data_IF_560540188741
#
_entry.id   IF_560540188741
#
_cell.length_a   1.000
_cell.length_b   1.000
_cell.length_c   1.000
_cell.angle_alpha   90.00
_cell.angle_beta   90.00
_cell.angle_gamma   90.00
#
_symmetry.space_group_name_H-M   'P 1'
#
loop_
_entity.id
_entity.type
_entity.pdbx_description
1 polymer ?
#
# COMPACT_ATOMS: atom_id res chain seq x y z
N UNK A 1 -62.52 -58.59 -1.29
CA UNK A 1 -61.26 -59.02 -1.15
C UNK A 1 -60.36 -58.28 -2.06
N UNK A 2 -59.23 -57.40 -0.98
CA UNK A 2 -58.19 -56.65 -1.66
C UNK A 2 -58.22 -55.71 -2.57
N UNK A 3 -58.01 -54.44 -2.46
CA UNK A 3 -56.78 -53.88 -1.81
C UNK A 3 -55.88 -53.44 -2.96
N UNK A 4 -55.46 -51.68 -3.19
CA UNK A 4 -54.85 -51.14 -3.41
C UNK A 4 -54.23 -51.06 -5.16
N UNK A 5 -54.09 -49.72 -5.77
CA UNK A 5 -53.27 -48.41 -5.82
C UNK A 5 -54.24 -47.41 -6.23
N UNK A 6 -53.86 -46.16 -5.61
CA UNK A 6 -54.12 -44.81 -6.63
C UNK A 6 -52.86 -44.02 -6.81
N UNK A 7 -52.66 -44.07 -7.97
CA UNK A 7 -51.07 -42.63 -8.11
C UNK A 7 -52.18 -41.81 -8.33
N UNK A 8 -51.66 -40.34 -7.40
CA UNK A 8 -51.37 -39.01 -7.66
C UNK A 8 -50.34 -38.70 -7.89
N UNK A 9 -50.70 -38.23 -9.73
CA UNK A 9 -49.51 -37.17 -10.05
C UNK A 9 -49.32 -36.04 -9.37
N UNK A 10 -48.48 -35.64 -8.68
CA UNK A 10 -48.02 -34.11 -8.14
C UNK A 10 -46.91 -33.93 -9.15
N UNK A 11 -47.54 -32.78 -9.71
CA UNK A 11 -46.74 -31.39 -10.45
C UNK A 11 -45.65 -30.91 -9.56
N UNK A 12 -44.62 -30.79 -8.94
CA UNK A 12 -43.52 -29.92 -8.33
C UNK A 12 -43.25 -28.66 -9.37
N UNK A 13 -43.85 -27.47 -8.96
CA UNK A 13 -43.10 -26.41 -9.39
C UNK A 13 -42.23 -26.12 -8.60
N UNK A 14 -41.59 -25.93 -9.26
CA UNK A 14 -39.73 -25.23 -8.62
C UNK A 14 -39.66 -24.12 -8.76
N UNK A 15 -40.10 -23.67 -7.61
CA UNK A 15 -39.82 -22.04 -7.51
C UNK A 15 -38.40 -21.80 -7.52
N UNK A 16 -37.92 -21.19 -8.70
CA UNK A 16 -36.37 -20.70 -8.85
C UNK A 16 -36.75 -19.15 -7.82
N UNK A 17 -36.05 -19.11 -7.06
CA UNK A 17 -35.75 -18.09 -6.20
C UNK A 17 -34.89 -16.91 -6.39
N UNK A 18 -34.35 -16.32 -7.42
CA UNK A 18 -32.79 -15.75 -7.45
C UNK A 18 -32.53 -15.43 -6.44
N UNK A 19 -31.15 -15.94 -6.18
CA UNK A 19 -30.74 -15.36 -5.61
C UNK A 19 -29.55 -13.61 -5.71
N UNK A 20 -30.41 -13.24 -5.70
CA UNK A 20 -29.82 -11.68 -5.88
C UNK A 20 -29.12 -11.55 -4.79
N UNK A 21 -27.58 -11.99 -5.45
CA UNK A 21 -26.00 -11.27 -4.78
C UNK A 21 -26.56 -10.46 -4.44
N UNK A 22 -26.49 -9.90 -3.22
CA UNK A 22 -26.69 -8.31 -2.82
C UNK A 22 -25.26 -7.63 -3.20
N UNK A 23 -24.92 -6.69 -4.19
CA UNK A 23 -23.69 -6.34 -4.31
C UNK A 23 -23.56 -5.27 -3.37
N UNK A 24 -22.56 -5.91 -2.67
CA UNK A 24 -21.84 -5.16 -1.22
C UNK A 24 -21.61 -3.72 -1.65
N UNK A 25 -21.92 -2.88 -0.94
CA UNK A 25 -22.17 -1.55 -1.45
C UNK A 25 -20.05 -1.06 -1.59
N UNK A 26 -19.93 0.42 -1.93
CA UNK A 26 -18.01 0.00 -1.78
C UNK A 26 -17.88 0.43 -0.31
N UNK A 27 -19.05 0.98 0.35
CA UNK A 27 -18.77 0.78 2.40
C UNK A 27 -18.47 -0.40 2.77
N UNK A 28 -18.59 -1.21 2.35
CA UNK A 28 -18.08 -3.08 3.44
C UNK A 28 -16.83 -3.47 2.50
N UNK A 29 -16.11 -2.83 1.76
CA UNK A 29 -15.30 -3.31 0.97
C UNK A 29 -13.90 -3.70 1.62
N UNK A 30 -13.38 -3.43 2.95
CA UNK A 30 -12.97 -4.29 3.91
C UNK A 30 -13.77 -5.40 5.06
N UNK A 31 -14.92 -5.66 4.90
CA UNK A 31 -15.27 -6.31 6.00
C UNK A 31 -15.09 -7.76 5.62
N UNK A 32 -14.37 -8.40 6.54
CA UNK A 32 -13.72 -10.19 6.47
C UNK A 32 -12.81 -10.20 5.60
N UNK A 33 -11.89 -9.21 5.81
CA UNK A 33 -10.35 -9.16 5.33
C UNK A 33 -9.18 -9.79 6.26
N UNK A 34 -9.78 -10.01 7.64
CA UNK A 34 -9.00 -10.64 8.41
C UNK A 34 -10.38 -11.41 9.20
N UNK A 35 -9.70 -12.81 9.69
CA UNK A 35 -11.14 -13.15 10.04
C UNK A 35 -11.31 -13.00 11.85
N UNK A 36 -12.80 -12.77 11.94
CA UNK A 36 -12.67 -13.12 13.80
C UNK A 36 -12.17 -13.25 14.64
N UNK A 37 -11.42 -14.78 14.65
CA UNK A 37 -10.62 -15.25 15.83
C UNK A 37 -9.19 -14.68 15.28
N UNK A 38 -8.89 -14.34 14.52
CA UNK A 38 -8.02 -13.41 14.09
C UNK A 38 -7.74 -12.23 14.86
N UNK A 39 -9.24 -11.32 14.84
CA UNK A 39 -9.47 -10.25 15.32
C UNK A 39 -9.29 -9.95 16.73
N UNK A 40 -10.16 -11.19 17.30
CA UNK A 40 -9.87 -11.46 19.00
C UNK A 40 -8.94 -11.49 19.44
N UNK A 41 -8.21 -12.67 18.47
CA UNK A 41 -6.72 -12.36 19.30
C UNK A 41 -6.02 -11.47 19.05
N UNK A 42 -6.13 -10.49 18.18
CA UNK A 42 -4.87 -8.85 18.21
C UNK A 42 -5.85 -8.12 19.68
N UNK A 43 -7.13 -7.87 19.28
CA UNK A 43 -8.02 -7.33 20.25
C UNK A 43 -7.14 -7.78 22.12
N UNK A 44 -7.10 -8.94 22.53
CA UNK A 44 -6.64 -9.44 23.58
C UNK A 44 -5.13 -8.76 23.61
N UNK A 45 -4.46 -8.82 22.52
CA UNK A 45 -3.02 -8.39 22.32
C UNK A 45 -3.09 -6.81 22.79
N UNK A 46 -3.04 -5.86 21.72
CA UNK A 46 -3.30 -4.75 21.40
C UNK A 46 -4.12 -3.48 22.44
N UNK A 47 -4.87 -4.14 22.55
CA UNK A 47 -6.06 -3.43 23.00
C UNK A 47 -5.72 -2.92 24.80
N UNK A 48 -5.28 -3.37 25.47
CA UNK A 48 -4.42 -3.00 26.76
C UNK A 48 -3.66 -2.10 26.71
N UNK A 49 -2.28 -2.46 25.69
CA UNK A 49 -1.59 -1.44 25.64
C UNK A 49 -1.56 0.03 25.17
N UNK A 50 -2.65 -0.07 23.95
CA UNK A 50 -3.28 1.30 23.76
C UNK A 50 -3.71 1.65 24.65
N UNK A 51 -4.97 1.36 25.37
CA UNK A 51 -5.05 2.02 26.41
C UNK A 51 -4.34 2.45 27.30
N UNK A 52 -3.23 1.89 28.02
CA UNK A 52 -2.58 2.01 28.50
C UNK A 52 -1.49 3.62 28.42
N UNK A 53 -1.25 3.24 26.79
CA UNK A 53 -0.80 4.94 26.29
C UNK A 53 -1.61 5.89 26.86
N UNK A 54 -2.91 6.01 26.68
CA UNK A 54 -4.11 6.63 26.81
C UNK A 54 -4.01 7.18 28.11
N UNK A 55 -4.27 6.05 29.17
CA UNK A 55 -5.15 6.42 30.44
C UNK A 55 -3.40 6.47 31.50
N UNK A 56 -2.59 5.92 30.91
CA UNK A 56 -1.45 6.01 32.26
C UNK A 56 0.02 6.96 31.64
N UNK A 57 0.31 6.92 29.91
CA UNK A 57 1.37 7.95 29.91
C UNK A 57 1.26 8.97 29.26
N UNK A 58 0.16 9.57 28.21
CA UNK A 58 -0.46 10.37 27.62
C UNK A 58 -1.00 11.36 28.81
N UNK A 59 -1.41 11.08 30.36
CA UNK A 59 -1.97 12.32 31.15
C UNK A 59 -0.92 12.79 31.98
N UNK A 60 0.56 11.98 32.15
CA UNK A 60 1.43 12.26 32.65
C UNK A 60 2.46 13.68 32.01
N UNK A 61 2.53 13.79 30.56
CA UNK A 61 2.82 14.61 29.98
C UNK A 61 2.01 15.91 29.35
N UNK A 62 0.43 15.98 29.85
CA UNK A 62 -0.64 16.90 29.35
C UNK A 62 -0.01 17.82 30.68
N UNK A 63 -0.59 19.30 29.92
CA UNK A 63 -0.34 20.80 30.69
C UNK A 63 -1.61 20.43 31.32
N UNK A 64 -2.11 21.03 32.66
CA UNK A 64 -3.47 21.02 33.18
C UNK A 64 -4.38 21.51 32.33
N UNK A 65 -4.16 22.32 31.20
CA UNK A 65 -5.58 22.84 30.46
C UNK A 65 -5.68 21.47 29.62
N UNK A 66 -5.03 21.03 28.48
CA UNK A 66 -5.17 19.54 27.95
C UNK A 66 -5.73 18.62 29.00
N UNK A 67 -5.56 18.22 30.38
CA UNK A 67 -5.90 17.73 31.09
C UNK A 67 -7.53 17.79 31.20
N UNK A 68 -8.21 18.78 31.65
CA UNK A 68 -8.95 19.68 32.04
C UNK A 68 -10.07 19.47 30.35
N UNK A 69 -9.59 19.51 29.42
CA UNK A 69 -10.54 19.45 28.11
C UNK A 69 -10.41 17.89 27.56
N UNK A 70 -9.50 17.40 27.85
CA UNK A 70 -9.83 16.04 27.40
C UNK A 70 -10.23 14.71 28.99
N UNK A 71 -10.68 15.94 29.73
CA UNK A 71 -11.10 14.85 30.91
C UNK A 71 -12.40 14.04 29.96
N UNK A 72 -12.51 13.29 30.74
CA UNK A 72 -13.49 12.25 30.15
C UNK A 72 -13.72 11.26 28.97
N UNK A 73 -12.32 11.48 28.01
CA UNK A 73 -11.96 10.91 27.05
C UNK A 73 -12.04 8.98 27.06
N UNK A 74 -12.58 8.46 26.47
CA UNK A 74 -12.45 7.56 25.73
C UNK A 74 -12.39 6.89 24.60
N UNK A 75 -11.75 5.19 24.57
CA UNK A 75 -11.42 4.73 23.15
C UNK A 75 -12.41 3.34 23.43
N UNK A 76 -12.92 2.91 22.51
CA UNK A 76 -13.74 1.81 21.67
C UNK A 76 -12.88 1.15 20.54
N UNK A 77 -13.01 -0.17 20.55
CA UNK A 77 -12.13 -0.69 19.88
C UNK A 77 -13.09 -1.93 18.95
N UNK A 78 -13.67 -1.52 17.96
CA UNK A 78 -14.81 -1.90 17.34
C UNK A 78 -14.02 -3.46 16.60
N UNK A 79 -14.30 -4.54 16.57
CA UNK A 79 -13.53 -5.70 15.59
C UNK A 79 -13.13 -5.43 13.99
N UNK A 80 -13.99 -4.38 13.36
CA UNK A 80 -13.84 -4.27 12.17
C UNK A 80 -14.30 -2.82 11.89
N UNK A 81 -13.66 -1.89 11.00
CA UNK A 81 -14.61 -0.97 10.14
C UNK A 81 -14.65 -1.88 8.74
N UNK A 82 -15.99 -1.60 8.11
CA UNK A 82 -16.20 -1.81 6.66
C UNK A 82 -15.88 -0.71 5.48
N UNK A 83 -15.49 0.70 6.09
CA UNK A 83 -15.03 1.96 5.31
C UNK A 83 -13.79 1.99 5.34
N UNK A 84 -12.50 1.78 5.28
CA UNK A 84 -11.28 1.66 5.54
C UNK A 84 -10.69 0.70 5.78
N UNK A 85 -9.43 -0.17 5.23
CA UNK A 85 -8.45 -0.90 6.36
C UNK A 85 -7.58 0.16 7.43
N UNK A 86 -7.75 1.41 7.11
CA UNK A 86 -6.71 2.04 8.07
C UNK A 86 -7.62 3.48 8.39
N UNK A 87 -9.05 2.76 9.05
CA UNK A 87 -9.96 3.93 9.39
C UNK A 87 -9.68 4.37 11.39
N UNK A 88 -9.17 5.10 11.72
CA UNK A 88 -9.10 5.94 12.95
C UNK A 88 -10.03 6.91 12.72
N UNK A 89 -10.68 7.44 13.90
CA UNK A 89 -11.55 8.26 13.99
C UNK A 89 -11.76 8.47 15.44
N UNK A 90 -12.23 10.05 15.19
CA UNK A 90 -12.84 10.49 16.58
C UNK A 90 -14.30 11.08 16.63
N UNK A 91 -15.00 11.25 18.07
CA UNK A 91 -16.14 12.04 17.96
C UNK A 91 -15.80 12.76 18.88
N UNK A 92 -15.42 14.48 18.92
CA UNK A 92 -15.26 15.04 19.73
C UNK A 92 -16.40 15.51 20.26
N UNK A 93 -17.81 15.53 20.12
CA UNK A 93 -19.38 15.54 20.85
C UNK A 93 -18.70 14.86 21.93
N UNK A 94 -18.79 13.31 22.23
CA UNK A 94 -18.97 12.26 22.82
C UNK A 94 -17.71 12.09 23.54
N UNK A 95 -16.43 12.94 23.46
CA UNK A 95 -15.28 12.63 23.91
C UNK A 95 -14.72 11.28 23.56
N UNK A 96 -14.84 10.74 22.29
CA UNK A 96 -14.52 9.22 22.14
C UNK A 96 -13.99 8.97 20.90
N UNK A 97 -12.62 8.21 20.90
CA UNK A 97 -11.73 7.80 20.20
C UNK A 97 -12.42 6.06 19.54
N UNK A 98 -11.67 5.94 18.34
CA UNK A 98 -12.59 4.47 17.77
C UNK A 98 -11.34 4.29 17.03
N UNK A 99 -10.84 3.07 17.47
CA UNK A 99 -9.74 2.30 16.83
C UNK A 99 -10.00 0.95 16.91
N UNK A 100 -10.42 0.70 15.41
CA UNK A 100 -10.68 -0.45 14.92
C UNK A 100 -9.89 -1.81 15.01
N UNK A 101 -10.14 -3.06 15.25
CA UNK A 101 -8.81 -3.59 15.73
C UNK A 101 -8.46 -4.05 14.26
N UNK A 102 -9.01 -4.18 12.97
CA UNK A 102 -8.95 -4.30 11.48
C UNK A 102 -7.80 -3.78 11.05
N UNK A 103 -8.13 -2.19 11.35
CA UNK A 103 -6.80 -1.07 11.31
C UNK A 103 -5.86 -1.58 11.94
N UNK A 104 -5.73 -1.49 13.29
CA UNK A 104 -4.48 -1.58 14.31
C UNK A 104 -3.82 -3.02 13.46
N UNK A 105 -4.24 -3.92 13.28
CA UNK A 105 -4.05 -5.24 13.04
C UNK A 105 -3.44 -5.13 11.88
N UNK A 106 -4.12 -4.65 10.42
CA UNK A 106 -3.09 -4.39 9.49
C UNK A 106 -1.90 -3.18 9.00
N UNK A 107 -2.31 -2.45 10.16
CA UNK A 107 -1.05 -1.78 10.43
C UNK A 107 0.25 -2.08 10.97
N UNK A 108 -0.12 -3.04 12.02
CA UNK A 108 0.78 -4.04 12.40
C UNK A 108 1.42 -5.16 11.56
N UNK A 109 0.60 -5.68 10.95
CA UNK A 109 1.47 -6.57 9.77
C UNK A 109 2.05 -6.23 8.96
N UNK A 110 1.63 -4.61 8.34
CA UNK A 110 2.58 -4.41 7.57
C UNK A 110 3.94 -3.47 8.01
N UNK A 111 4.19 -3.04 9.59
CA UNK A 111 4.91 -3.06 10.27
C UNK A 111 5.81 -4.08 10.64
N UNK A 112 5.42 -4.75 10.82
CA UNK A 112 5.75 -6.08 10.90
C UNK A 112 7.06 -6.54 9.79
N UNK A 113 6.02 -6.29 8.39
CA UNK A 113 6.71 -6.90 7.40
C UNK A 113 7.80 -5.87 7.10
N UNK A 114 7.45 -4.59 7.01
CA UNK A 114 8.69 -3.56 6.69
C UNK A 114 9.97 -3.87 7.62
N UNK A 115 9.35 -3.43 8.73
CA UNK A 115 10.96 -3.93 9.92
C UNK A 115 11.56 -5.57 9.81
N UNK A 116 11.08 -6.35 9.41
CA UNK A 116 11.63 -7.29 9.30
C UNK A 116 12.38 -7.83 7.47
N UNK A 117 11.65 -6.80 6.91
CA UNK A 117 12.98 -6.73 5.16
C UNK A 117 13.88 -6.05 5.18
N UNK A 118 13.29 -4.97 6.48
CA UNK A 118 14.48 -4.02 6.30
C UNK A 118 16.04 -4.28 7.14
N UNK A 119 15.31 -4.98 8.10
CA UNK A 119 16.34 -5.84 8.88
C UNK A 119 17.27 -6.84 8.32
N UNK A 120 16.60 -7.76 7.19
CA UNK A 120 17.32 -8.83 6.79
C UNK A 120 18.16 -8.40 5.27
N UNK A 121 17.89 -6.96 5.11
CA UNK A 121 18.51 -6.14 3.62
C UNK A 121 17.73 -7.01 2.82
N UNK A 122 16.69 -6.72 2.86
CA UNK A 122 16.03 -7.16 1.29
C UNK A 122 15.49 -5.52 1.06
N UNK A 123 14.32 -5.39 -0.22
CA UNK A 123 14.24 -4.09 -0.88
C UNK A 123 12.49 -3.90 0.20
N UNK A 124 12.21 -2.93 -0.09
CA UNK A 124 11.31 -2.65 0.82
C UNK A 124 9.67 -2.43 -0.13
N UNK A 125 10.12 -1.96 -1.73
CA UNK A 125 9.25 -2.60 -2.65
C UNK A 125 8.01 -3.46 -2.16
N UNK A 126 8.37 -4.72 -2.00
CA UNK A 126 7.09 -5.65 -2.13
C UNK A 126 6.24 -4.94 -1.18
N UNK A 127 6.67 -4.12 0.05
CA UNK A 127 5.11 -3.37 1.05
C UNK A 127 5.13 -2.46 -0.15
N UNK A 128 5.00 -1.61 -0.70
CA UNK A 128 4.36 -0.82 -1.91
C UNK A 128 3.47 -1.52 -2.87
N UNK A 129 4.27 -2.36 -3.49
CA UNK A 129 3.29 -3.30 -4.42
C UNK A 129 2.34 -4.21 -3.79
N UNK A 130 2.50 -4.40 -2.54
CA UNK A 130 1.33 -5.19 -1.70
C UNK A 130 0.02 -3.91 -1.59
N UNK A 131 0.66 -2.80 -0.81
CA UNK A 131 -0.54 -1.95 -0.71
C UNK A 131 -1.28 -1.61 -1.63
N UNK A 132 -0.64 -1.44 -3.35
CA UNK A 132 -0.92 -0.87 -4.20
C UNK A 132 -1.76 -2.38 -4.76
N UNK A 133 -1.65 -3.74 -4.93
CA UNK A 133 -2.47 -4.68 -5.12
C UNK A 133 -3.91 -4.34 -4.59
N UNK A 134 -3.69 -4.66 -2.94
CA UNK A 134 -4.38 -4.75 -2.05
C UNK A 134 -5.90 -3.12 -2.79
N UNK A 135 -4.81 -1.95 -2.99
CA UNK A 135 -5.91 -1.19 -2.91
C UNK A 135 -6.94 -1.34 -4.65
N UNK A 136 -6.37 -2.05 -5.41
CA UNK A 136 -6.89 -1.70 -6.84
C UNK A 136 -7.77 -3.33 -7.12
N UNK A 137 -6.99 -4.25 -5.91
CA UNK A 137 -7.19 -5.62 -6.69
C UNK A 137 -8.67 -6.50 -5.38
N UNK A 138 -8.44 -6.18 -4.25
CA UNK A 138 -9.45 -6.30 -3.37
C UNK A 138 -10.84 -5.80 -3.64
N UNK A 139 -11.87 -6.10 -3.04
CA UNK A 139 -12.00 -7.77 -2.74
C UNK A 139 -11.97 -8.89 -4.45
N UNK A 140 -12.65 -7.83 -5.19
CA UNK A 140 -13.80 -8.64 -6.55
C UNK A 140 -12.54 -9.70 -7.49
N UNK A 141 -11.00 -8.68 -7.57
CA UNK A 141 -10.02 -9.61 -8.43
C UNK A 141 -9.99 -10.65 -7.83
N UNK A 142 -9.32 -10.48 -6.03
CA UNK A 142 -9.17 -11.41 -5.43
C UNK A 142 -9.61 -12.54 -4.77
N UNK A 143 -10.66 -12.49 -5.17
CA UNK A 143 -11.73 -13.38 -5.48
C UNK A 143 -12.42 -13.44 -3.84
N UNK A 144 -12.14 -12.56 -2.58
CA UNK A 144 -12.23 -12.29 -1.37
C UNK A 144 -11.52 -13.72 -0.49
N UNK A 145 -10.29 -13.98 -1.63
CA UNK A 145 -9.04 -14.36 -0.50
C UNK A 145 -8.60 -13.88 -0.11
N UNK A 146 -8.34 -13.76 1.34
CA UNK A 146 -7.83 -12.84 2.37
C UNK A 146 -5.91 -13.18 2.49
N UNK A 147 -5.36 -12.13 1.54
CA UNK A 147 -4.52 -11.86 1.33
C UNK A 147 -3.44 -11.35 2.47
N UNK A 148 -3.29 -12.03 3.63
CA UNK A 148 -2.42 -10.93 4.72
C UNK A 148 -1.18 -10.70 4.21
N UNK A 149 -0.97 -9.43 4.83
CA UNK A 149 -0.11 -9.11 4.37
C UNK A 149 1.64 -9.83 4.84
N UNK A 150 1.39 -10.74 6.39
CA UNK A 150 2.62 -11.52 6.84
C UNK A 150 2.80 -12.80 5.47
N UNK A 151 1.84 -13.06 5.22
CA UNK A 151 1.88 -14.47 4.50
C UNK A 151 2.38 -14.14 3.04
N UNK A 152 1.38 -13.15 2.50
CA UNK A 152 1.66 -12.97 0.64
C UNK A 152 3.04 -11.99 0.50
N UNK A 153 3.62 -11.69 1.71
CA UNK A 153 4.94 -10.94 1.76
C UNK A 153 6.34 -11.99 2.01
N UNK A 154 5.78 -13.16 2.39
CA UNK A 154 6.99 -14.48 2.21
C UNK A 154 7.15 -14.09 3.89
N UNK A 155 6.42 -13.22 5.01
CA UNK A 155 7.30 -13.00 6.41
C UNK A 155 7.56 -14.33 7.28
N UNK A 156 8.25 -14.58 7.74
CA UNK A 156 8.35 -15.83 8.91
C UNK A 156 7.03 -15.16 9.90
N UNK A 157 6.07 -16.20 10.53
CA UNK A 157 5.44 -15.93 11.82
C UNK A 157 5.95 -15.46 12.71
N UNK A 158 7.11 -16.17 13.22
CA UNK A 158 8.40 -15.76 13.83
C UNK A 158 9.51 -14.56 13.92
N UNK A 159 8.92 -13.61 12.99
CA UNK A 159 9.65 -12.64 13.06
C UNK A 159 10.21 -11.68 13.81
N UNK A 160 9.47 -11.57 14.62
CA UNK A 160 9.45 -10.69 15.71
C UNK A 160 9.93 -11.27 17.44
N UNK A 161 10.44 -12.30 16.81
CA UNK A 161 11.38 -13.70 18.01
C UNK A 161 12.64 -13.06 18.07
N UNK A 162 13.29 -12.30 16.35
CA UNK A 162 14.09 -11.61 16.64
C UNK A 162 14.68 -10.39 17.21
N UNK A 163 15.40 -9.80 18.16
CA UNK A 163 15.51 -8.79 18.53
C UNK A 163 15.60 -7.45 17.48
N UNK A 164 16.38 -7.53 16.92
CA UNK A 164 16.47 -6.35 15.73
C UNK A 164 15.21 -6.18 15.14
N UNK A 165 14.01 -6.79 14.60
CA UNK A 165 13.92 -6.95 14.31
C UNK A 165 12.28 -6.40 15.18
N UNK A 166 11.93 -6.83 16.41
CA UNK A 166 10.99 -6.37 17.70
C UNK A 166 11.58 -4.51 17.81
N UNK A 167 12.58 -4.90 17.93
CA UNK A 167 12.85 -3.03 18.38
C UNK A 167 12.54 -2.27 16.95
N UNK A 168 12.56 -2.75 15.89
CA UNK A 168 12.11 -1.79 14.80
C UNK A 168 11.20 -1.85 14.54
N UNK A 169 10.03 -2.71 14.78
CA UNK A 169 9.19 -2.65 14.65
C UNK A 169 8.57 -1.98 15.62
N UNK A 170 8.78 -1.83 17.03
CA UNK A 170 8.11 -1.10 18.20
C UNK A 170 8.70 0.27 17.89
N UNK A 171 9.65 0.70 17.11
CA UNK A 171 10.02 2.21 16.35
C UNK A 171 8.79 2.85 15.93
N UNK A 172 8.89 1.60 14.99
CA UNK A 172 7.31 1.98 13.75
C UNK A 172 6.28 1.86 14.79
N UNK A 173 5.19 1.06 14.86
CA UNK A 173 3.91 0.95 15.54
C UNK A 173 3.97 1.23 16.27
N UNK A 174 5.07 1.54 17.66
CA UNK A 174 4.04 1.73 19.29
C UNK A 174 4.65 3.77 18.92
N UNK A 175 5.52 4.20 18.27
CA UNK A 175 5.17 5.25 17.55
C UNK A 175 4.26 5.94 17.04
N UNK A 176 3.57 4.95 15.72
CA UNK A 176 2.25 4.87 15.10
C UNK A 176 1.68 5.28 15.77
N UNK A 177 0.84 4.31 16.98
CA UNK A 177 0.10 4.62 17.70
C UNK A 177 -0.25 5.77 18.21
N UNK A 178 1.36 5.91 19.25
CA UNK A 178 1.20 7.35 19.73
C UNK A 178 0.45 8.44 18.95
N UNK A 179 1.37 8.63 17.86
CA UNK A 179 0.80 9.77 16.65
C UNK A 179 -0.66 9.51 16.34
N UNK A 180 -1.22 8.65 16.08
CA UNK A 180 -2.39 8.29 15.41
C UNK A 180 -3.73 8.47 17.22
N UNK A 181 -3.34 8.26 18.21
CA UNK A 181 -3.95 8.35 19.18
C UNK A 181 -3.88 10.51 19.84
N UNK A 182 -2.58 10.65 19.21
CA UNK A 182 -2.21 12.04 19.92
C UNK A 182 -2.96 12.91 18.57
N UNK A 183 -3.34 12.37 17.51
CA UNK A 183 -4.44 13.02 16.10
C UNK A 183 -5.76 12.95 16.49
N UNK A 184 -5.98 11.91 17.18
CA UNK A 184 -7.63 11.87 17.65
C UNK A 184 -7.61 13.03 18.46
N UNK A 185 -6.73 13.14 19.59
CA UNK A 185 -7.05 13.80 20.65
C UNK A 185 -7.37 14.97 20.78
N UNK A 186 -6.34 15.65 19.29
CA UNK A 186 -6.27 16.85 18.84
C UNK A 186 -7.38 17.27 18.44
N UNK A 187 -8.05 16.47 17.77
CA UNK A 187 -9.64 16.48 17.60
C UNK A 187 -10.76 17.11 18.48
N UNK A 188 -10.04 15.86 19.39
CA UNK A 188 -11.37 16.56 20.80
C UNK A 188 -10.61 17.58 22.03
N UNK A 189 -9.46 17.78 21.18
CA UNK A 189 -9.11 18.99 22.42
C UNK A 189 -9.44 20.17 21.90
N UNK A 190 -9.67 20.60 20.44
CA UNK A 190 -9.71 21.76 19.43
C UNK A 190 -11.17 21.83 19.58
N UNK A 191 -12.11 20.50 19.82
CA UNK A 191 -13.66 20.62 19.73
C UNK A 191 -13.73 20.98 17.83
N UNK A 192 -12.85 19.89 17.33
CA UNK A 192 -13.07 20.07 15.26
C UNK A 192 -14.91 19.76 15.15
N UNK A 193 -15.25 20.11 14.41
CA UNK A 193 -16.76 19.94 14.25
C UNK A 193 -16.53 18.42 13.05
N UNK A 194 -17.53 17.70 12.77
CA UNK A 194 -16.96 16.88 11.79
C UNK A 194 -17.28 16.97 10.62
N UNK A 195 -17.01 15.95 9.98
CA UNK A 195 -16.80 16.46 8.18
C UNK A 195 -18.03 17.48 7.44
N UNK A 196 -19.06 16.27 7.75
CA UNK A 196 -20.00 16.65 7.33
C UNK A 196 -20.51 18.33 6.84
N UNK A 197 -19.84 19.12 8.22
CA UNK A 197 -20.24 20.30 8.02
C UNK A 197 -19.19 21.27 8.13
N UNK A 198 -18.01 20.90 7.12
CA UNK A 198 -16.75 21.61 7.56
C UNK A 198 -16.40 21.45 5.47
N UNK A 199 -16.04 23.15 5.19
CA UNK A 199 -15.45 23.45 4.01
C UNK A 199 -13.82 22.62 3.92
N UNK A 200 -13.77 22.20 2.78
CA UNK A 200 -12.46 21.29 2.13
C UNK A 200 -11.14 22.58 2.62
N UNK A 201 -11.29 23.50 3.04
CA UNK A 201 -9.96 24.56 3.15
C UNK A 201 -9.85 24.69 4.92
N UNK A 202 -10.93 23.84 5.39
CA UNK A 202 -11.24 23.94 7.22
C UNK A 202 -10.67 22.72 7.72
N UNK A 203 -11.33 21.60 6.80
CA UNK A 203 -10.76 20.00 7.11
C UNK A 203 -9.42 20.35 7.41
N UNK A 204 -8.77 20.55 6.20
CA UNK A 204 -7.15 20.74 5.66
C UNK A 204 -6.60 21.61 7.10
N UNK A 205 -6.87 22.67 7.63
CA UNK A 205 -6.36 23.15 8.88
C UNK A 205 -6.56 22.40 9.89
N UNK A 206 -8.11 21.69 10.64
CA UNK A 206 -8.10 21.24 11.09
C UNK A 206 -7.37 19.34 11.82
N UNK A 207 -6.69 19.07 10.43
CA UNK A 207 -6.09 18.32 10.18
C UNK A 207 -4.73 18.73 10.24
N UNK A 208 -4.20 19.49 10.12
CA UNK A 208 -2.70 20.41 10.50
C UNK A 208 -2.81 20.70 12.12
N UNK A 209 -3.94 21.16 12.44
CA UNK A 209 -3.58 21.51 13.82
C UNK A 209 -3.83 20.52 15.01
N UNK A 210 -4.45 18.98 14.58
CA UNK A 210 -4.92 17.85 15.10
C UNK A 210 -3.26 17.17 14.65
N UNK A 211 -2.43 17.31 13.67
CA UNK A 211 -1.16 16.76 13.52
C UNK A 211 -0.16 17.32 14.56
N UNK A 212 -0.30 18.82 14.48
CA UNK A 212 0.35 19.72 15.59
C UNK A 212 0.53 19.57 17.18
N UNK A 213 -0.83 18.67 17.90
CA UNK A 213 -1.35 18.79 18.90
C UNK A 213 -0.44 17.06 19.20
N UNK A 214 -0.49 16.40 18.22
CA UNK A 214 0.16 14.80 18.07
C UNK A 214 1.24 14.87 18.31
N UNK A 215 2.17 15.77 17.55
CA UNK A 215 3.33 16.15 17.48
C UNK A 215 3.86 16.90 18.63
N UNK A 216 3.33 17.35 19.31
CA UNK A 216 3.22 18.19 20.55
C UNK A 216 3.36 17.24 21.73
N UNK A 217 2.72 16.16 21.53
CA UNK A 217 2.51 14.88 23.08
C UNK A 217 3.88 14.53 22.70
N UNK A 218 3.98 14.21 21.46
CA UNK A 218 5.61 13.03 21.31
C UNK A 218 6.72 13.66 21.46
N UNK A 219 6.47 15.36 21.28
CA UNK A 219 7.71 16.33 21.38
C UNK A 219 8.03 16.39 23.42
N UNK A 220 7.01 15.90 23.80
CA UNK A 220 6.83 15.89 25.73
C UNK A 220 7.08 14.47 26.38
N UNK A 221 6.64 13.64 24.98
CA UNK A 221 7.31 11.89 25.49
C UNK A 221 8.75 11.82 25.78
N UNK A 222 9.49 12.72 24.43
CA UNK A 222 10.79 12.65 23.85
C UNK A 222 10.65 11.33 22.96
N UNK A 223 9.94 11.38 22.24
CA UNK A 223 9.69 9.95 21.03
C UNK A 223 9.59 10.59 19.98
N UNK A 224 10.25 9.83 19.31
CA UNK A 224 10.64 10.16 18.22
C UNK A 224 9.43 9.72 16.97
N UNK A 225 8.76 10.67 16.03
CA UNK A 225 7.39 10.12 15.29
C UNK A 225 8.32 9.56 14.06
N UNK A 226 8.67 7.99 14.36
CA UNK A 226 9.25 7.74 13.42
C UNK A 226 8.00 6.81 12.50
N UNK A 227 7.29 6.36 13.65
CA UNK A 227 5.77 5.68 12.55
C UNK A 227 4.89 6.42 12.16
N UNK A 228 4.94 8.08 12.13
CA UNK A 228 4.00 9.05 11.50
C UNK A 228 4.45 8.97 10.31
N UNK A 229 5.92 8.96 9.44
CA UNK A 229 6.12 8.75 7.93
C UNK A 229 5.71 7.33 7.58
N UNK A 230 5.77 6.11 8.56
CA UNK A 230 5.70 5.01 7.95
C UNK A 230 3.26 4.80 7.73
N UNK A 231 3.26 5.58 8.71
CA UNK A 231 1.36 5.60 8.41
C UNK A 231 1.39 6.64 7.16
N UNK A 232 1.77 7.39 7.15
CA UNK A 232 1.85 8.45 5.60
C UNK A 232 2.03 8.00 4.32
N UNK A 233 2.89 6.94 4.83
CA UNK A 233 3.26 5.99 3.65
C UNK A 233 2.42 5.30 3.25
N UNK A 234 1.96 4.25 4.30
CA UNK A 234 1.02 3.61 3.78
C UNK A 234 -0.06 4.05 3.53
N UNK A 235 -0.60 5.27 4.30
CA UNK A 235 -1.97 5.72 3.49
C UNK A 235 -2.06 6.23 2.03
N UNK A 236 -0.82 7.02 1.58
CA UNK A 236 -0.54 7.63 0.33
C UNK A 236 -0.72 6.99 -0.36
N UNK A 237 -0.31 4.81 -0.33
CA UNK A 237 -0.95 4.30 -1.47
C UNK A 237 -2.11 3.51 -1.36
N UNK A 238 -2.87 3.70 -0.23
CA UNK A 238 -4.07 3.39 -0.17
C UNK A 238 -5.46 4.59 -0.30
N UNK A 239 -5.26 5.41 -0.23
CA UNK A 239 -6.07 6.86 -0.69
C UNK A 239 -6.41 6.52 -1.66
N UNK A 240 -7.58 7.08 -2.42
CA UNK A 240 -7.88 7.41 -3.88
C UNK A 240 -7.28 8.75 -4.46
N UNK A 241 -6.50 8.29 -5.77
CA UNK A 241 -6.05 9.72 -6.24
C UNK A 241 -7.06 10.45 -7.39
N UNK A 242 -6.49 11.36 -7.62
CA UNK A 242 -7.64 12.42 -8.83
C UNK A 242 -7.87 11.60 -9.94
N UNK A 243 -7.04 10.18 -10.82
CA UNK A 243 -7.10 8.93 -11.88
C UNK A 243 -8.19 7.81 -11.20
N UNK A 244 -8.58 7.80 -9.90
CA UNK A 244 -9.28 6.98 -9.64
C UNK A 244 -10.97 6.97 -9.82
N UNK A 245 -11.86 6.37 -9.91
CA UNK A 245 -13.06 6.73 -10.33
C UNK A 245 -13.81 7.16 -9.07
N UNK A 246 -13.23 6.29 -8.25
CA UNK A 246 -14.52 6.47 -6.78
C UNK A 246 -13.50 8.52 -6.18
N UNK A 247 -12.85 8.53 -6.48
CA UNK A 247 -12.28 10.01 -5.82
C UNK A 247 -13.21 11.14 -5.56
N UNK A 248 -13.59 11.45 -6.48
CA UNK A 248 -14.48 12.71 -6.17
C UNK A 248 -15.64 12.11 -4.67
N UNK A 249 -16.20 11.04 -5.18
CA UNK A 249 -17.20 10.69 -3.64
C UNK A 249 -16.41 10.47 -2.49
N UNK A 250 -15.26 9.68 -2.87
CA UNK A 250 -13.78 9.14 -1.26
C UNK A 250 -13.97 10.80 -1.02
N UNK A 251 -13.25 11.63 -1.94
CA UNK A 251 -12.91 13.36 -1.14
C UNK A 251 -14.14 13.89 -0.35
N UNK A 252 -15.09 13.85 -0.58
CA UNK A 252 -16.39 14.17 0.11
C UNK A 252 -16.72 13.27 1.36
N UNK A 253 -16.39 12.11 1.50
CA UNK A 253 -16.77 11.63 2.51
C UNK A 253 -15.48 11.24 3.41
N UNK A 254 -14.62 11.68 3.07
CA UNK A 254 -13.34 11.32 3.96
C UNK A 254 -13.15 12.66 4.89
N UNK A 255 -12.86 11.62 6.26
CA UNK A 255 -12.32 12.14 7.66
C UNK A 255 -10.81 13.29 7.57
N UNK A 256 -10.06 11.99 7.26
CA UNK A 256 -8.73 13.13 7.30
C UNK A 256 -8.00 12.89 5.87
N UNK A 257 -8.16 14.06 4.94
CA UNK A 257 -8.11 14.43 3.61
C UNK A 257 -6.17 14.01 4.11
N UNK A 258 -5.34 13.64 3.12
CA UNK A 258 -4.06 13.11 3.30
C UNK A 258 -3.38 14.34 2.21
N UNK A 259 -2.75 15.38 1.99
CA UNK A 259 -2.80 15.94 1.13
C UNK A 259 -1.50 16.76 1.30
N UNK A 260 -0.41 17.32 0.44
CA UNK A 260 0.94 17.57 0.33
C UNK A 260 1.64 18.50 1.59
N UNK A 261 0.38 20.30 1.48
CA UNK A 261 0.50 20.89 3.16
C UNK A 261 0.79 20.35 4.12
N UNK A 262 -0.31 19.52 4.22
CA UNK A 262 -0.51 18.59 5.52
C UNK A 262 0.93 18.16 5.86
N UNK A 263 1.39 17.01 4.79
CA UNK A 263 2.54 16.24 4.91
C UNK A 263 4.05 17.52 5.23
N UNK A 264 4.10 18.26 4.30
CA UNK A 264 5.07 19.24 4.55
C UNK A 264 5.03 20.05 5.88
N UNK A 265 3.63 20.01 6.31
CA UNK A 265 4.01 20.90 7.67
C UNK A 265 4.24 19.56 8.72
N UNK A 266 4.11 18.51 8.90
CA UNK A 266 4.79 17.52 9.42
C UNK A 266 6.27 17.59 9.27
N UNK A 267 6.40 17.08 7.90
CA UNK A 267 8.36 17.30 7.87
C UNK A 267 8.70 18.08 8.59
N UNK A 268 8.28 19.37 8.09
CA UNK A 268 9.07 20.97 8.79
C UNK A 268 8.63 20.77 10.39
N UNK A 269 8.12 20.31 10.68
CA UNK A 269 7.91 19.96 12.19
C UNK A 269 8.60 19.38 12.94
N UNK A 270 8.93 18.02 12.15
CA UNK A 270 10.30 17.29 13.11
C UNK A 270 11.43 17.57 12.71
N UNK A 271 11.57 18.13 11.87
CA UNK A 271 13.21 19.09 11.56
C UNK A 271 13.82 20.41 12.24
N UNK A 272 12.72 20.89 12.18
CA UNK A 272 12.82 21.73 13.34
C UNK A 272 12.67 21.67 15.41
N UNK A 273 12.24 20.41 15.35
CA UNK A 273 11.92 19.88 16.44
C UNK A 273 12.39 18.82 17.30
N UNK A 274 13.58 18.51 16.20
CA UNK A 274 14.31 17.26 16.52
C UNK A 274 14.99 17.11 17.61
N UNK A 275 15.54 18.22 18.28
CA UNK A 275 16.25 18.04 19.48
C UNK A 275 15.24 17.37 20.32
N UNK A 276 13.60 17.78 20.50
CA UNK A 276 12.98 17.51 21.69
C UNK A 276 12.66 15.72 21.46
N UNK A 277 12.52 15.51 20.17
CA UNK A 277 11.87 14.44 19.89
C UNK A 277 12.72 13.11 20.43
N UNK A 278 14.26 13.53 20.16
CA UNK A 278 15.60 12.97 20.74
C UNK A 278 15.66 13.01 22.06
N UNK A 279 15.25 13.41 23.07
CA UNK A 279 15.21 13.93 24.65
C UNK A 279 14.92 12.33 25.27
N UNK A 280 13.93 11.86 24.84
CA UNK A 280 14.24 10.14 25.84
C UNK A 280 14.72 9.74 25.19
N UNK A 281 15.65 9.40 24.02
CA UNK A 281 16.70 8.29 23.74
C UNK A 281 17.63 8.25 24.11
N UNK A 282 18.11 6.74 24.49
CA UNK A 282 19.30 6.22 25.01
C UNK A 282 20.58 6.60 24.07
N UNK A 283 20.32 6.67 22.68
CA UNK A 283 20.88 7.11 21.72
C UNK A 283 20.73 8.18 20.88
N UNK A 284 20.65 9.38 21.45
CA UNK A 284 20.45 10.81 20.73
C UNK A 284 20.79 11.09 19.04
N UNK A 285 22.58 10.41 18.92
CA UNK A 285 22.59 10.98 17.60
C UNK A 285 22.08 10.08 16.28
N UNK A 286 22.00 8.54 16.89
CA UNK A 286 21.13 7.70 15.78
C UNK A 286 19.52 8.39 15.54
N UNK A 287 19.34 8.54 16.54
CA UNK A 287 17.42 9.44 16.91
C UNK A 287 17.42 10.60 15.89
N UNK A 288 18.38 11.47 15.95
CA UNK A 288 18.94 12.44 15.41
C UNK A 288 18.98 12.17 13.38
N UNK A 289 19.58 11.34 13.68
CA UNK A 289 20.13 11.12 12.18
C UNK A 289 18.84 10.48 11.26
N UNK A 290 18.60 9.35 12.43
CA UNK A 290 16.66 8.75 11.68
C UNK A 290 15.47 9.75 11.73
N UNK A 291 15.59 10.88 12.91
CA UNK A 291 14.37 12.09 12.59
C UNK A 291 14.75 13.17 11.17
N UNK A 292 16.04 13.22 11.04
CA UNK A 292 16.54 13.91 9.21
C UNK A 292 15.95 12.89 8.22
N UNK A 293 15.82 11.69 8.04
CA UNK A 293 15.59 11.00 7.24
C UNK A 293 14.14 11.25 7.04
N UNK A 294 13.84 10.72 8.25
CA UNK A 294 12.08 10.92 8.73
C UNK A 294 11.53 12.39 7.92
N UNK A 295 11.95 13.27 8.27
CA UNK A 295 11.75 14.45 7.45
C UNK A 295 11.52 14.46 6.04
N UNK A 296 13.02 13.81 5.73
CA UNK A 296 12.78 14.24 4.31
C UNK A 296 12.07 13.06 3.35
N UNK A 297 11.66 11.96 4.11
CA UNK A 297 10.69 10.94 3.76
C UNK A 297 9.19 11.33 3.31
N UNK A 298 8.67 12.35 4.15
CA UNK A 298 7.97 13.15 4.16
C UNK A 298 8.13 13.96 3.48
N UNK A 299 9.33 14.70 3.45
CA UNK A 299 9.12 15.98 2.31
C UNK A 299 8.97 15.79 0.73
N UNK A 300 9.95 14.61 0.77
CA UNK A 300 9.53 13.68 -0.46
C UNK A 300 8.10 13.41 -1.54
N UNK A 301 7.48 12.65 -0.12
CA UNK A 301 6.25 12.26 -0.12
C UNK A 301 5.10 13.74 -0.70
N UNK A 302 5.46 14.59 -0.32
CA UNK A 302 4.52 16.04 -0.21
C UNK A 302 4.77 16.69 -1.61
N UNK A 303 6.17 16.68 -2.16
CA UNK A 303 6.41 17.87 -3.22
C UNK A 303 5.73 19.02 -2.75
N UNK A 304 6.54 20.11 -2.32
CA UNK A 304 6.07 21.63 -2.30
C UNK A 304 6.73 22.18 -3.63
N UNK A 305 5.67 22.87 -4.12
CA UNK A 305 5.76 23.38 -5.14
C UNK A 305 6.79 24.67 -5.29
N UNK A 306 7.27 25.49 -5.56
CA UNK A 306 7.69 24.74 -7.16
C UNK A 306 9.01 24.18 -7.46
N UNK A 307 9.84 23.21 -7.61
CA UNK A 307 11.03 22.40 -7.48
C UNK A 307 11.11 22.82 -8.52
N UNK A 308 12.07 23.41 -9.59
CA UNK A 308 12.77 23.15 -10.49
C UNK A 308 12.72 22.15 -11.28
N UNK A 309 12.46 22.02 -12.91
CA UNK A 309 12.27 20.80 -13.56
C UNK A 309 13.45 19.96 -13.69
N UNK A 310 14.81 20.45 -13.02
CA UNK A 310 16.13 19.68 -12.89
C UNK A 310 15.63 18.96 -11.92
N UNK A 311 15.12 19.68 -10.74
CA UNK A 311 15.10 18.31 -9.54
C UNK A 311 13.99 17.44 -8.86
N UNK A 312 13.13 17.80 -10.33
CA UNK A 312 12.38 16.43 -10.04
C UNK A 312 12.25 15.19 -10.47
N UNK A 313 13.69 15.24 -11.29
CA UNK A 313 13.92 13.96 -11.65
C UNK A 313 14.86 13.06 -10.23
N UNK A 314 14.56 13.36 -9.19
CA UNK A 314 15.30 12.75 -7.81
C UNK A 314 14.38 12.43 -6.97
N UNK A 315 13.29 13.03 -6.87
CA UNK A 315 12.42 13.38 -5.63
C UNK A 315 10.90 12.74 -6.17
N UNK A 316 10.13 11.61 -5.49
CA UNK A 316 9.46 10.64 -5.94
C UNK A 316 7.85 11.54 -4.77
N UNK A 317 7.54 12.72 -5.60
CA UNK A 317 6.39 13.06 -5.36
C UNK A 317 5.30 12.68 -4.96
N UNK A 318 4.94 11.23 -4.05
CA UNK A 318 3.69 10.05 -3.98
C UNK A 318 2.77 11.14 -4.21
N UNK A 319 2.27 11.63 -3.09
CA UNK A 319 0.87 12.70 -3.59
C UNK A 319 0.40 13.67 -3.97
N UNK A 320 1.59 14.38 -4.99
CA UNK A 320 1.38 15.29 -5.40
C UNK A 320 1.68 15.39 -7.09
N UNK A 321 2.06 13.93 -7.92
CA UNK A 321 2.57 13.65 -8.87
C UNK A 321 1.61 12.72 -9.41
N UNK A 322 0.71 13.37 -10.58
CA UNK A 322 -0.34 12.07 -11.25
C UNK A 322 0.20 11.04 -11.57
N UNK A 323 1.70 10.93 -12.15
CA UNK A 323 2.50 10.48 -13.17
C UNK A 323 3.08 9.39 -12.17
N UNK A 324 3.70 9.66 -10.82
CA UNK A 324 3.57 8.79 -9.71
C UNK A 324 2.62 7.61 -9.64
N UNK A 325 1.41 8.42 -9.48
CA UNK A 325 0.05 7.86 -8.57
C UNK A 325 -0.38 6.95 -9.92
N UNK A 326 -0.29 6.96 -11.64
CA UNK A 326 -0.66 6.36 -12.24
C UNK A 326 0.25 5.05 -12.21
N UNK A 327 1.42 4.90 -12.30
CA UNK A 327 2.38 4.27 -12.22
C UNK A 327 2.10 3.59 -10.80
N UNK A 328 1.54 3.92 -9.66
CA UNK A 328 1.06 3.14 -8.49
C UNK A 328 0.27 2.10 -8.50
N UNK A 329 -0.90 2.49 -9.58
CA UNK A 329 -2.24 2.40 -10.15
C UNK A 329 -1.94 0.62 -11.01
N UNK A 330 -1.20 1.03 -12.00
CA UNK A 330 -0.42 0.21 -12.95
C UNK A 330 0.21 -1.46 -12.21
N UNK A 331 0.99 -1.13 -11.29
CA UNK A 331 1.63 -1.59 -10.40
C UNK A 331 0.65 -2.11 -9.52
N UNK A 332 -0.18 -2.10 -8.74
CA UNK A 332 -1.15 -2.55 -7.90
C UNK A 332 -1.99 -3.15 -9.21
N UNK A 333 -2.61 -3.05 -10.14
CA UNK A 333 -3.15 -4.23 -11.14
C UNK A 333 -3.20 -5.04 -12.10
N UNK A 334 -1.34 -5.54 -11.76
CA UNK A 334 -0.57 -6.17 -12.68
C UNK A 334 0.19 -7.09 -11.65
N UNK A 335 0.19 -6.51 -10.76
CA UNK A 335 0.98 -7.54 -9.41
C UNK A 335 0.28 -8.38 -9.02
N UNK A 336 0.70 -9.80 -8.61
CA UNK A 336 0.36 -10.95 -8.64
C UNK A 336 0.56 -11.43 -6.89
N UNK A 337 0.30 -12.34 -6.22
CA UNK A 337 0.69 -12.52 -5.15
C UNK A 337 1.81 -12.97 -4.95
N UNK A 338 2.15 -14.05 -5.89
CA UNK A 338 3.88 -14.92 -6.10
C UNK A 338 4.78 -13.35 -6.14
N UNK A 339 4.49 -12.57 -6.33
CA UNK A 339 5.80 -11.70 -6.94
C UNK A 339 6.01 -10.82 -5.90
N UNK A 340 5.07 -10.84 -4.79
CA UNK A 340 5.25 -9.95 -3.59
C UNK A 340 6.33 -10.65 -2.72
N UNK A 341 7.08 -11.73 -3.13
CA UNK A 341 8.09 -12.47 -2.15
C UNK A 341 9.80 -11.82 -1.39
N UNK A 342 9.90 -12.04 -0.36
CA UNK A 342 11.16 -11.12 -0.22
C UNK A 342 11.94 -11.31 -1.29
N UNK A 343 12.91 -10.02 -2.03
CA UNK A 343 13.80 -9.95 -2.78
C UNK A 343 15.17 -8.96 -2.43
N UNK A 344 15.97 -9.10 -3.22
CA UNK A 344 17.46 -8.12 -2.45
C UNK A 344 17.15 -6.92 -3.43
N UNK A 345 17.81 -5.69 -3.07
CA UNK A 345 17.89 -4.48 -3.42
C UNK A 345 17.86 -4.71 -4.64
N UNK A 346 17.54 -4.18 -6.15
CA UNK A 346 18.12 -4.65 -7.49
C UNK A 346 17.47 -5.81 -7.63
N UNK A 347 16.89 -6.83 -6.84
CA UNK A 347 16.42 -8.12 -7.60
C UNK A 347 14.96 -7.58 -8.33
N UNK A 348 14.70 -8.30 -9.64
CA UNK A 348 13.55 -8.53 -10.45
C UNK A 348 12.63 -9.30 -9.78
N UNK A 349 11.16 -8.34 -9.55
CA UNK A 349 10.62 -9.73 -9.15
C UNK A 349 10.60 -11.13 -9.83
N UNK A 350 10.13 -12.17 -9.34
CA UNK A 350 9.97 -13.56 -9.81
C UNK A 350 8.42 -13.62 -10.45
N UNK A 351 8.99 -14.03 -11.87
CA UNK A 351 7.56 -13.71 -12.93
C UNK A 351 6.91 -15.62 -13.27
N UNK A 352 5.92 -15.46 -13.58
CA UNK A 352 5.56 -16.60 -13.70
C UNK A 352 5.87 -17.42 -15.09
N UNK A 353 6.48 -18.51 -14.57
CA UNK A 353 6.53 -19.47 -15.97
C UNK A 353 8.14 -19.69 -15.80
N UNK A 354 8.97 -19.31 -14.83
CA UNK A 354 10.41 -19.09 -14.91
C UNK A 354 10.78 -20.51 -15.04
N UNK A 355 10.12 -21.50 -14.13
CA UNK A 355 10.44 -22.47 -14.05
C UNK A 355 9.89 -23.50 -14.71
N UNK A 356 9.67 -23.44 -15.80
CA UNK A 356 9.47 -24.28 -17.47
C UNK A 356 9.65 -23.62 -18.91
N UNK A 357 10.96 -23.27 -18.67
CA UNK A 357 11.33 -22.79 -19.88
C UNK A 357 12.27 -24.13 -20.42
N UNK A 358 11.44 -24.47 -21.87
CA UNK A 358 11.86 -25.41 -22.74
C UNK A 358 12.55 -24.59 -23.67
N UNK A 359 14.02 -25.15 -23.96
CA UNK A 359 15.17 -24.59 -25.26
C UNK A 359 14.57 -24.36 -26.46
N UNK A 360 13.92 -22.65 -26.59
CA UNK A 360 13.43 -23.29 -28.07
C UNK A 360 14.04 -21.33 -28.41
N UNK A 361 13.95 -20.74 -29.78
CA UNK A 361 13.97 -19.32 -30.01
C UNK A 361 12.88 -18.60 -29.37
N UNK A 362 12.95 -17.90 -28.58
CA UNK A 362 12.02 -16.90 -27.85
C UNK A 362 10.90 -17.80 -27.13
N UNK A 363 11.82 -18.68 -26.12
CA UNK A 363 11.84 -19.58 -24.84
C UNK A 363 12.56 -19.31 -23.62
N UNK A 364 12.41 -19.03 -22.70
CA UNK A 364 12.93 -18.61 -21.44
C UNK A 364 12.88 -17.52 -20.61
N UNK A 365 14.08 -17.54 -19.58
CA UNK A 365 14.22 -16.15 -19.31
C UNK A 365 14.84 -15.21 -19.54
N UNK A 366 14.97 -14.20 -19.83
CA UNK A 366 15.72 -13.12 -20.72
C UNK A 366 15.78 -11.78 -19.43
N UNK A 367 17.05 -11.48 -19.19
CA UNK A 367 17.39 -10.27 -18.53
C UNK A 367 17.84 -9.07 -19.39
N UNK A 368 17.89 -7.97 -18.83
CA UNK A 368 18.65 -7.08 -19.82
C UNK A 368 18.20 -5.40 -19.27
N UNK A 369 17.91 -5.00 -20.58
CA UNK A 369 17.44 -3.12 -20.70
C UNK A 369 16.46 -3.11 -21.29
N UNK A 370 14.85 -2.24 -20.68
CA UNK A 370 13.96 -2.13 -21.85
C UNK A 370 15.21 -0.07 -21.55
N UNK A 371 14.66 0.17 -22.85
CA UNK A 371 14.97 1.57 -23.23
C UNK A 371 14.08 2.34 -23.75
N UNK A 372 13.77 3.49 -22.89
CA UNK A 372 12.55 4.50 -23.31
C UNK A 372 13.07 5.57 -24.84
N UNK A 373 12.07 6.49 -24.73
CA UNK A 373 12.36 7.10 -26.44
C UNK A 373 13.42 8.07 -25.75
N UNK A 374 13.45 8.23 -24.81
CA UNK A 374 14.54 9.38 -24.11
C UNK A 374 15.90 8.39 -23.40
N UNK A 375 16.16 7.03 -24.52
CA UNK A 375 17.30 6.60 -23.68
C UNK A 375 17.32 6.26 -22.52
N UNK A 376 16.18 6.48 -21.38
CA UNK A 376 16.81 5.80 -19.94
C UNK A 376 16.54 4.21 -19.85
N UNK A 377 17.31 3.70 -19.60
CA UNK A 377 17.67 2.55 -19.42
C UNK A 377 16.63 1.92 -17.65
N UNK A 378 16.02 0.99 -17.94
CA UNK A 378 15.49 0.22 -16.63
C UNK A 378 15.93 -0.88 -16.84
N UNK A 379 16.75 -1.93 -15.84
CA UNK A 379 16.86 -3.34 -15.66
C UNK A 379 15.34 -4.15 -16.05
N UNK A 380 15.13 -5.13 -16.75
CA UNK A 380 14.00 -5.75 -17.20
C UNK A 380 14.43 -7.19 -16.90
N UNK A 381 13.26 -7.91 -16.38
CA UNK A 381 13.49 -9.74 -16.88
C UNK A 381 12.44 -9.36 -17.69
N UNK A 382 12.11 -11.02 -18.25
CA UNK A 382 10.99 -11.25 -19.57
C UNK A 382 11.04 -12.72 -19.52
N UNK A 383 9.97 -13.53 -19.34
CA UNK A 383 9.94 -14.92 -19.34
C UNK A 383 9.00 -15.53 -20.52
N UNK A 384 9.39 -15.50 -21.22
CA UNK A 384 8.66 -15.80 -23.10
C UNK A 384 8.99 -17.91 -22.35
N UNK A 385 7.56 -17.69 -23.29
CA UNK A 385 7.06 -19.19 -23.36
C UNK A 385 6.62 -19.32 -24.67
N UNK A 386 7.37 -20.85 -25.26
CA UNK A 386 6.73 -20.64 -27.10
C UNK A 386 6.07 -22.40 -27.23
N UNK A 387 4.89 -21.77 -28.13
CA UNK A 387 3.89 -23.12 -28.49
C UNK A 387 4.10 -22.80 -30.31
N UNK A 388 4.65 -23.38 -30.81
CA UNK A 388 4.76 -23.70 -32.11
C UNK A 388 5.04 -22.30 -32.71
N UNK A 389 4.51 -21.68 -33.39
CA UNK A 389 4.74 -20.13 -33.78
C UNK A 389 4.11 -19.04 -32.60
N UNK A 390 3.47 -19.72 -31.84
CA UNK A 390 3.14 -18.32 -30.63
C UNK A 390 3.96 -18.56 -29.77
N UNK A 391 3.72 -17.03 -29.20
CA UNK A 391 4.64 -16.60 -27.96
C UNK A 391 3.93 -15.98 -26.91
N UNK A 392 4.00 -16.48 -26.10
CA UNK A 392 3.19 -15.77 -24.82
C UNK A 392 4.27 -15.50 -23.81
N UNK A 393 3.90 -14.36 -23.04
CA UNK A 393 5.18 -13.79 -22.10
C UNK A 393 4.65 -12.55 -21.22
N UNK A 394 5.38 -12.25 -19.86
CA UNK A 394 5.36 -11.66 -18.93
C UNK A 394 6.77 -11.07 -18.65
N UNK A 395 6.78 -9.81 -18.64
CA UNK A 395 8.16 -8.51 -18.56
C UNK A 395 7.71 -8.28 -16.99
N UNK A 396 9.05 -7.78 -16.38
CA UNK A 396 8.33 -6.61 -15.46
C UNK A 396 10.28 -5.45 -15.58
N UNK A 397 9.89 -4.27 -15.17
CA UNK A 397 11.30 -2.76 -15.64
C UNK A 397 10.81 -2.40 -14.01
N UNK A 398 10.62 -3.16 -13.14
CA UNK A 398 10.18 -2.37 -11.70
C UNK A 398 8.89 -2.02 -11.51
N UNK A 399 8.37 -1.92 -12.28
CA UNK A 399 6.79 -1.30 -12.15
C UNK A 399 6.13 -2.32 -12.47
N UNK A 400 5.29 -3.32 -11.69
CA UNK A 400 5.01 -4.59 -11.78
C UNK A 400 5.16 -5.09 -13.02
N UNK A 401 3.96 -6.14 -13.09
CA UNK A 401 4.14 -6.68 -14.65
C UNK A 401 3.25 -6.55 -15.84
N UNK A 402 3.93 -6.89 -17.10
CA UNK A 402 3.21 -6.65 -18.59
C UNK A 402 3.26 -7.88 -19.05
N UNK A 403 1.91 -8.14 -19.68
CA UNK A 403 1.97 -9.45 -20.44
C UNK A 403 2.07 -9.33 -22.13
N UNK A 404 2.76 -10.74 -22.33
CA UNK A 404 2.76 -10.33 -24.35
C UNK A 404 2.50 -11.65 -24.27
N UNK A 405 1.91 -10.88 -25.93
CA UNK A 405 1.54 -12.08 -26.86
C UNK A 405 1.75 -11.61 -28.23
N UNK A 406 2.33 -13.04 -28.71
CA UNK A 406 3.13 -12.48 -30.76
C UNK A 406 3.56 -14.04 -31.28
N UNK A 407 3.70 -13.86 -32.82
CA UNK A 407 4.21 -14.85 -33.39
C UNK A 407 5.19 -14.76 -33.89
N UNK A 408 6.24 -15.98 -33.93
CA UNK A 408 7.47 -15.70 -34.61
C UNK A 408 7.48 -16.02 -36.35
N UNK A 409 8.20 -15.31 -36.67
CA UNK A 409 8.57 -15.05 -38.10
C UNK A 409 9.98 -15.52 -38.59
N UNK A 410 10.42 -16.41 -38.77
CA UNK A 410 11.82 -16.80 -39.20
C UNK A 410 12.23 -16.93 -37.83
N UNK A 411 13.76 -15.44 -37.12
CA UNK A 411 14.37 -14.74 -36.44
C UNK A 411 13.22 -13.90 -36.02
N UNK A 412 12.50 -13.32 -36.22
CA UNK A 412 11.63 -12.28 -35.29
C UNK A 412 10.43 -12.59 -34.81
N UNK A 413 10.09 -12.12 -33.59
CA UNK A 413 8.65 -12.46 -32.85
C UNK A 413 7.97 -10.82 -32.90
N UNK A 414 7.12 -10.54 -33.65
CA UNK A 414 5.98 -9.54 -33.63
C UNK A 414 4.83 -9.77 -32.62
N UNK A 415 5.01 -9.09 -31.65
CA UNK A 415 3.82 -9.36 -30.81
C UNK A 415 3.49 -8.16 -30.47
N UNK A 416 2.00 -8.32 -29.56
CA UNK A 416 1.23 -7.31 -28.52
C UNK A 416 1.73 -7.31 -27.30
N UNK A 417 1.77 -6.04 -26.37
CA UNK A 417 2.02 -5.83 -25.04
C UNK A 417 0.88 -5.70 -24.49
N UNK A 418 0.52 -5.71 -23.00
CA UNK A 418 -0.49 -5.19 -22.24
C UNK A 418 -0.09 -4.80 -20.42
N UNK A 419 -0.39 -3.79 -20.13
CA UNK A 419 -0.29 -3.59 -18.84
C UNK A 419 -1.14 -2.87 -18.10
N UNK A 420 -1.77 -4.10 -17.75
CA UNK A 420 -3.39 -3.40 -16.40
C UNK A 420 -4.20 -3.46 -18.15
N UNK A 421 -5.48 -2.61 -18.17
CA UNK A 421 -6.28 -2.63 -19.22
C UNK A 421 -6.29 -1.74 -20.14
N UNK A 422 -5.48 -0.77 -19.32
CA UNK A 422 -5.80 0.64 -20.83
C UNK A 422 -4.12 1.24 -21.32
N UNK A 423 -3.21 0.12 -20.88
CA UNK A 423 -1.72 0.37 -21.72
C UNK A 423 -1.57 -1.03 -22.42
N UNK A 424 -1.34 -0.85 -23.60
CA UNK A 424 -1.38 -1.44 -24.55
C UNK A 424 -0.45 -1.27 -25.64
N UNK A 425 0.32 -2.12 -26.52
CA UNK A 425 1.20 -1.48 -27.47
C UNK A 425 1.40 -2.87 -28.21
N UNK A 426 2.33 -2.59 -29.32
CA UNK A 426 3.52 -3.40 -30.27
C UNK A 426 4.53 -3.27 -30.38
N UNK A 427 5.10 -4.47 -30.95
CA UNK A 427 6.60 -4.43 -30.42
C UNK A 427 7.14 -5.37 -31.35
N UNK A 428 8.50 -5.54 -31.52
CA UNK A 428 8.63 -6.84 -32.83
C UNK A 428 10.82 -6.70 -31.64
N UNK A 429 10.71 -7.88 -31.40
CA UNK A 429 11.76 -8.86 -31.28
C UNK A 429 12.74 -9.68 -32.13
N UNK A 430 13.97 -9.48 -32.35
CA UNK A 430 14.91 -10.02 -33.18
C UNK A 430 15.44 -10.86 -32.62
N UNK A 431 16.32 -12.31 -33.24
CA UNK A 431 16.46 -13.33 -32.23
C UNK A 431 18.05 -13.11 -32.81
N UNK A 432 19.07 -13.11 -31.88
CA UNK A 432 20.82 -12.83 -32.28
C UNK A 432 21.07 -14.38 -31.77
N UNK A 433 22.33 -15.00 -32.12
CA UNK A 433 22.90 -16.11 -31.34
C UNK A 433 22.16 -17.23 -31.13
N UNK A 434 21.36 -17.37 -31.81
CA UNK A 434 20.48 -18.56 -31.85
C UNK A 434 19.41 -18.50 -30.71
N UNK A 435 18.49 -17.13 -30.21
CA UNK A 435 18.06 -17.20 -29.22
C UNK A 435 18.65 -16.77 -28.19
N UNK A 436 20.25 -16.62 -27.38
CA UNK A 436 20.70 -16.34 -26.86
C UNK A 436 20.87 -14.61 -26.28
N UNK A 437 20.29 -13.95 -27.18
CA UNK A 437 20.25 -12.33 -26.98
C UNK A 437 19.05 -11.64 -28.00
N UNK A 438 17.87 -11.34 -27.77
CA UNK A 438 17.19 -10.55 -27.99
C UNK A 438 17.69 -9.13 -28.42
N UNK A 439 16.77 -8.37 -29.43
CA UNK A 439 16.95 -7.12 -29.61
C UNK A 439 15.67 -6.52 -30.22
N UNK A 440 14.90 -5.20 -29.69
CA UNK A 440 13.86 -4.90 -30.54
C UNK A 440 13.61 -3.86 -30.13
N UNK A 441 12.53 -3.21 -30.74
CA UNK A 441 11.55 -2.04 -30.02
C UNK A 441 10.40 -2.44 -29.75
N UNK A 442 10.10 -1.42 -29.18
CA UNK A 442 8.32 -1.31 -28.54
C UNK A 442 7.59 -0.06 -29.21
N UNK A 443 6.08 0.35 -29.39
CA UNK A 443 5.82 1.23 -29.25
C UNK A 443 4.60 1.56 -28.63
N UNK A 444 3.34 2.24 -28.31
CA UNK A 444 2.32 2.36 -28.28
C UNK A 444 1.19 2.20 -29.11
N UNK A 445 0.07 1.44 -28.07
CA UNK A 445 -0.86 1.59 -29.15
C UNK A 445 -0.99 0.37 -30.47
N UNK A 446 -0.61 0.40 -32.09
CA UNK A 446 -0.46 0.10 -32.91
C UNK A 446 0.47 0.02 -33.57
N UNK A 447 1.82 0.99 -33.04
CA UNK A 447 3.16 0.99 -33.75
C UNK A 447 3.89 0.15 -32.54
N UNK A 448 4.61 -0.21 -33.37
CA UNK A 448 5.99 -1.30 -33.10
C UNK A 448 6.90 -0.81 -33.14
N UNK A 449 7.24 0.73 -33.34
CA UNK A 449 8.25 1.75 -32.69
C UNK A 449 7.72 2.96 -31.88
N UNK A 450 8.83 3.89 -31.78
CA UNK A 450 8.63 4.94 -30.75
C UNK A 450 8.03 4.80 -29.23
N UNK A 451 8.16 3.80 -28.46
CA UNK A 451 8.16 3.78 -27.41
C UNK A 451 9.63 3.46 -27.03
N UNK A 452 10.76 2.80 -27.57
CA UNK A 452 12.19 2.87 -27.41
C UNK A 452 12.10 1.73 -27.81
N UNK A 453 13.66 0.46 -27.14
CA UNK A 453 14.10 -0.49 -27.55
C UNK A 453 14.47 -1.24 -26.13
N UNK A 454 14.71 -3.08 -27.27
CA UNK A 454 15.08 -3.61 -26.13
C UNK A 454 16.07 -4.17 -26.00
N UNK A 455 17.59 -4.86 -25.15
CA UNK A 455 18.28 -5.16 -25.17
C UNK A 455 18.23 -6.39 -24.44
N UNK A 456 18.26 -7.67 -24.22
CA UNK A 456 18.08 -8.58 -23.44
C UNK A 456 18.91 -9.99 -24.00
N UNK A 457 19.60 -10.36 -22.58
CA UNK A 457 20.55 -11.92 -23.18
C UNK A 457 19.85 -13.27 -21.76
N UNK A 458 19.02 -13.57 -22.90
CA UNK A 458 18.74 -15.24 -22.03
C UNK A 458 19.84 -15.81 -20.97
N UNK A 459 19.27 -16.05 -19.87
CA UNK A 459 19.93 -16.41 -18.57
C UNK A 459 20.19 -18.08 -18.30
#
# INVERSE_FOLDING_TARGET
>A
MKWLSWVAAATACAIIVPLVMAKKTPEDRWQGFYSKATLEQTAARSTPDIRAILVDDIPKILTAEQRTRLSGVSIEFPLESPEHIANFFSDPKSKRVVMPVSSIRFLRDIAVAYAWLNVKGYDIQPVSDYLALIKYQWPDSLQNTAHTPLETLGIPANALDETAVAERFQSLFGSMIVFILGHELGHIYHQHPGYDATSLSQSKRLEQDADAFALGIMQQMGEAPTGASFYFFVLAHLEPFVGDSDFNQHQANRTHPLNPPRIAAIAGNIKQNAARFAAGSTNRKQTLAALATVSDELGNMSCPPPLSTKERHTVSCLLGDEGVQAALRKIGLSTRVDMLQPRRVGELAKLPGEDSAVAAIFSGIFVGEWIDEKAVGLNTKMVLTRNGDTVTGTYTVGLGAVTLEGKVQGNDLEYTWRWGDDYFGQGKLSSQQQGKTLTGTWGYTKATTGGGTWQLTQQ
#
